data_IF_607656835934
#
_entry.id   IF_607656835934
#
_cell.length_a   1.000
_cell.length_b   1.000
_cell.length_c   1.000
_cell.angle_alpha   90.00
_cell.angle_beta   90.00
_cell.angle_gamma   90.00
#
_symmetry.space_group_name_H-M   'P 1'
#
loop_
_entity.id
_entity.type
_entity.pdbx_description
1 polymer ?
#
# COMPACT_ATOMS: atom_id res chain seq x y z
N UNK A 1 -5.83 -46.88 17.60
CA UNK A 1 -6.29 -45.82 17.43
C UNK A 1 -5.38 -44.68 16.97
N UNK A 2 -5.29 -43.92 15.72
CA UNK A 2 -4.14 -43.38 15.12
C UNK A 2 -4.86 -41.89 15.29
N UNK A 3 -4.16 -41.01 16.26
CA UNK A 3 -4.81 -39.84 16.22
C UNK A 3 -4.00 -38.90 15.33
N UNK A 4 -5.22 -39.02 14.07
CA UNK A 4 -4.47 -37.68 13.14
C UNK A 4 -4.25 -36.32 13.26
N UNK A 5 -3.25 -36.18 13.53
CA UNK A 5 -2.94 -34.04 14.26
C UNK A 5 -3.25 -33.68 13.03
N UNK A 6 -4.85 -33.14 12.74
CA UNK A 6 -4.66 -31.96 11.85
C UNK A 6 -4.05 -30.34 11.99
N UNK A 7 -2.87 -30.48 11.55
CA UNK A 7 -1.87 -29.22 11.18
C UNK A 7 -2.87 -28.32 10.42
N UNK A 8 -4.15 -27.69 11.04
CA UNK A 8 -4.50 -26.54 10.26
C UNK A 8 -3.67 -25.28 10.23
N UNK A 9 -2.84 -25.23 8.86
CA UNK A 9 -2.12 -24.40 8.41
C UNK A 9 -3.15 -23.24 7.74
N UNK A 10 -3.44 -22.14 8.64
CA UNK A 10 -3.74 -20.68 8.26
C UNK A 10 -2.98 -20.07 7.82
N UNK A 11 -2.99 -20.33 7.06
CA UNK A 11 -1.92 -19.26 6.03
C UNK A 11 -2.80 -18.34 6.27
N UNK A 12 -2.14 -16.93 6.66
CA UNK A 12 -2.57 -15.46 6.86
C UNK A 12 -2.76 -14.99 5.19
N UNK A 13 -3.86 -14.77 4.85
CA UNK A 13 -4.14 -14.27 3.71
C UNK A 13 -4.80 -12.72 4.06
N UNK A 14 -3.22 -12.26 3.97
CA UNK A 14 -3.21 -10.80 3.98
C UNK A 14 -2.43 -9.65 2.62
N UNK A 15 -3.99 -9.27 2.02
CA UNK A 15 -3.67 -8.21 1.18
C UNK A 15 -4.68 -7.42 1.36
N UNK A 16 -4.45 -5.80 1.25
CA UNK A 16 -5.49 -4.40 1.33
C UNK A 16 -5.80 -3.88 0.38
N UNK A 17 -6.78 -3.80 -0.39
CA UNK A 17 -7.03 -3.22 -1.41
C UNK A 17 -6.43 -4.46 -2.91
N UNK A 18 -6.95 -3.96 -4.35
CA UNK A 18 -6.33 -4.73 -5.44
C UNK A 18 -4.88 -3.73 -5.65
N UNK A 19 -3.81 -4.30 -5.81
CA UNK A 19 -2.46 -3.75 -5.60
C UNK A 19 -2.16 -4.33 -7.48
N UNK A 20 -0.56 -3.86 -7.15
CA UNK A 20 -0.21 -3.70 -9.04
C UNK A 20 -0.68 -5.26 -10.07
N UNK A 21 -0.77 -6.02 -8.96
CA UNK A 21 -1.38 -7.45 -9.67
C UNK A 21 -2.87 -6.83 -10.62
N UNK A 22 -3.46 -6.65 -9.96
CA UNK A 22 -5.37 -5.72 -10.63
C UNK A 22 -4.45 -4.91 -11.41
N UNK A 23 -4.40 -3.47 -11.15
CA UNK A 23 -4.08 -2.37 -11.36
C UNK A 23 -3.21 -2.07 -12.42
N UNK A 24 -2.12 -2.67 -12.22
CA UNK A 24 -0.95 -2.69 -13.97
C UNK A 24 -1.72 -4.19 -14.50
N UNK A 25 -1.35 -5.24 -13.99
CA UNK A 25 -1.12 -6.79 -14.51
C UNK A 25 -2.31 -6.87 -15.04
N UNK A 26 -3.29 -7.28 -14.90
CA UNK A 26 -4.69 -7.58 -15.15
C UNK A 26 -5.49 -6.32 -15.85
N UNK A 27 -5.01 -5.30 -15.30
CA UNK A 27 -5.95 -3.90 -16.47
C UNK A 27 -5.08 -3.52 -17.91
N UNK A 28 -3.90 -4.02 -18.06
CA UNK A 28 -3.05 -4.08 -19.05
C UNK A 28 -3.00 -5.63 -19.70
N UNK A 29 -3.48 -6.68 -19.13
CA UNK A 29 -4.22 -8.35 -19.79
C UNK A 29 -5.51 -7.79 -20.14
N UNK A 30 -6.37 -7.41 -19.74
CA UNK A 30 -7.89 -7.17 -20.11
C UNK A 30 -7.52 -6.05 -21.42
N UNK A 31 -6.66 -4.94 -21.31
CA UNK A 31 -7.21 -3.95 -22.30
C UNK A 31 -6.39 -4.72 -23.65
N UNK A 32 -5.09 -5.86 -23.48
CA UNK A 32 -4.46 -6.51 -24.51
C UNK A 32 -6.16 -7.06 -25.17
N UNK A 33 -6.91 -7.96 -24.53
CA UNK A 33 -8.08 -8.76 -24.74
C UNK A 33 -9.39 -7.79 -25.45
N UNK A 34 -9.10 -6.19 -25.20
CA UNK A 34 -9.95 -5.20 -25.52
C UNK A 34 -9.77 -5.08 -26.57
N UNK A 35 -8.71 -5.38 -27.49
CA UNK A 35 -7.70 -5.11 -28.85
C UNK A 35 -7.00 -4.08 -28.68
N UNK A 36 -6.29 -3.31 -27.82
CA UNK A 36 -5.75 -2.44 -27.74
C UNK A 36 -3.88 -3.05 -27.89
N UNK A 37 -3.32 -2.03 -28.63
CA UNK A 37 -2.05 -2.57 -29.04
C UNK A 37 -1.08 -3.02 -27.39
N UNK A 38 -0.17 -3.41 -27.53
CA UNK A 38 0.81 -3.37 -26.57
C UNK A 38 0.99 -2.04 -25.56
N UNK A 39 1.93 -1.14 -26.31
CA UNK A 39 1.62 -0.04 -25.78
C UNK A 39 0.57 0.61 -25.01
N UNK A 40 -0.38 0.48 -25.76
CA UNK A 40 -1.84 1.01 -25.86
C UNK A 40 -2.27 0.59 -24.18
N UNK A 41 -2.28 -0.41 -24.16
CA UNK A 41 -2.39 -1.22 -23.07
C UNK A 41 -1.38 -1.03 -21.48
N UNK A 42 -0.46 -1.14 -21.89
CA UNK A 42 0.72 -0.48 -21.01
C UNK A 42 0.84 1.19 -20.47
N UNK A 43 0.14 2.08 -21.40
CA UNK A 43 -0.42 3.13 -21.28
C UNK A 43 -1.46 3.17 -20.18
N UNK A 44 -2.57 2.49 -20.53
CA UNK A 44 -3.60 2.11 -19.51
C UNK A 44 -3.31 1.74 -18.18
N UNK A 45 -2.74 0.80 -18.45
CA UNK A 45 -2.24 -0.05 -16.96
C UNK A 45 -1.25 0.71 -16.12
N UNK A 46 -0.37 1.56 -16.77
CA UNK A 46 0.56 2.97 -16.22
C UNK A 46 -0.16 3.45 -15.71
N UNK A 47 -1.71 3.86 -16.24
CA UNK A 47 -2.16 5.39 -15.94
C UNK A 47 -2.89 5.01 -14.58
N UNK A 48 -3.54 3.91 -14.31
CA UNK A 48 -4.02 2.81 -13.05
C UNK A 48 -3.16 3.02 -11.98
N UNK A 49 -2.36 2.31 -12.18
CA UNK A 49 -1.19 1.90 -11.20
C UNK A 49 -0.64 3.55 -10.48
N UNK A 50 -0.42 4.68 -11.34
CA UNK A 50 -0.02 5.53 -10.61
C UNK A 50 -1.16 6.41 -9.79
N UNK A 51 -2.42 5.83 -9.27
CA UNK A 51 -3.07 6.81 -8.48
C UNK A 51 -2.13 6.09 -7.14
N UNK A 52 -2.03 5.02 -6.48
CA UNK A 52 -1.48 4.43 -5.51
C UNK A 52 0.13 4.89 -5.74
N UNK A 53 0.81 4.72 -6.20
CA UNK A 53 2.30 4.97 -5.82
C UNK A 53 3.23 5.34 -7.06
N UNK A 54 2.75 5.23 -8.14
CA UNK A 54 3.75 5.17 -9.52
C UNK A 54 3.83 7.03 -10.08
N UNK A 55 3.28 7.98 -9.74
CA UNK A 55 3.88 9.22 -9.89
C UNK A 55 3.36 10.24 -8.22
N UNK A 56 4.23 11.13 -8.23
CA UNK A 56 4.38 12.06 -6.94
C UNK A 56 3.21 12.58 -6.86
N UNK A 57 2.73 13.08 -7.97
CA UNK A 57 1.59 14.14 -7.84
C UNK A 57 0.53 13.12 -7.44
N UNK A 58 0.16 12.23 -7.60
CA UNK A 58 -1.03 11.53 -7.41
C UNK A 58 -1.21 10.29 -5.70
N UNK A 59 0.18 10.57 -5.15
CA UNK A 59 0.29 9.64 -4.25
C UNK A 59 0.11 10.30 -2.98
N UNK A 60 -0.90 10.16 -2.27
CA UNK A 60 -1.68 10.69 -1.16
C UNK A 60 -1.31 10.34 -0.07
N UNK A 61 -0.76 10.77 1.07
CA UNK A 61 -0.41 10.51 2.37
C UNK A 61 -1.84 10.67 3.38
N UNK A 62 -2.69 9.79 3.61
CA UNK A 62 -4.00 10.19 4.20
C UNK A 62 -3.77 9.79 5.38
N UNK A 63 -2.72 10.19 6.45
CA UNK A 63 -2.52 10.46 7.84
C UNK A 63 -1.87 11.89 7.66
N UNK A 64 -1.15 12.52 6.63
CA UNK A 64 -1.18 14.07 6.29
C UNK A 64 -2.19 15.02 6.15
N UNK A 65 -3.05 14.70 4.91
CA UNK A 65 -4.10 14.78 4.79
C UNK A 65 -5.52 14.90 5.61
N UNK A 66 -5.89 13.72 6.34
CA UNK A 66 -6.34 13.48 7.20
C UNK A 66 -6.58 14.06 8.99
N UNK A 67 -5.42 13.79 9.03
CA UNK A 67 -5.02 14.32 10.39
C UNK A 67 -4.21 15.55 10.74
N UNK A 68 -3.07 15.55 10.13
CA UNK A 68 -2.16 16.92 10.68
C UNK A 68 -2.24 18.15 9.17
N UNK A 69 -3.00 18.18 8.56
CA UNK A 69 -3.30 18.49 7.17
C UNK A 69 -4.10 20.02 8.13
N UNK A 70 -3.27 21.24 7.86
CA UNK A 70 -4.11 22.05 8.42
C UNK A 70 -5.17 22.70 7.42
N UNK A 71 -4.92 22.95 6.24
CA UNK A 71 -5.87 23.66 5.02
C UNK A 71 -7.43 22.84 5.33
N UNK A 72 -8.28 23.96 4.40
CA UNK A 72 -9.28 23.42 4.19
C UNK A 72 -9.46 22.31 2.72
N UNK A 73 -8.33 22.47 2.48
CA UNK A 73 -7.87 21.72 1.11
C UNK A 73 -7.81 20.14 1.06
N UNK A 74 -6.73 19.75 1.61
CA UNK A 74 -6.76 18.57 2.26
C UNK A 74 -7.69 18.02 3.51
N UNK A 75 -8.74 18.74 3.79
CA UNK A 75 -9.59 17.84 4.54
C UNK A 75 -10.54 17.84 3.87
N UNK A 76 -10.77 18.23 2.10
CA UNK A 76 -11.79 18.29 1.33
C UNK A 76 -11.19 17.26 0.61
N UNK A 77 -10.30 17.19 -0.05
CA UNK A 77 -9.69 15.92 -0.49
C UNK A 77 -9.86 14.67 0.36
N UNK A 78 -9.41 14.20 1.96
CA UNK A 78 -9.40 13.37 2.24
C UNK A 78 -11.22 12.92 2.06
N UNK A 79 -11.92 13.77 2.51
CA UNK A 79 -13.94 13.66 2.73
C UNK A 79 -14.04 13.14 1.43
N UNK A 80 -13.55 13.69 -0.08
CA UNK A 80 -13.30 13.33 -1.03
C UNK A 80 -12.82 11.32 -1.22
N UNK A 81 -11.92 11.53 -1.04
CA UNK A 81 -11.21 10.20 -1.11
C UNK A 81 -12.13 8.91 -0.30
N UNK A 82 -12.45 9.43 0.97
CA UNK A 82 -13.38 8.90 2.38
C UNK A 82 -14.51 8.11 1.47
N UNK A 83 -15.35 8.97 0.26
CA UNK A 83 -16.28 9.19 -0.44
C UNK A 83 -16.56 7.57 -1.60
N UNK A 84 -15.01 7.84 -2.60
CA UNK A 84 -15.18 7.04 -3.44
C UNK A 84 -14.75 5.69 -2.73
N UNK A 85 -14.04 5.53 -1.93
CA UNK A 85 -13.55 4.02 -1.17
C UNK A 85 -14.83 3.62 -0.63
N UNK A 86 -15.73 3.96 -0.16
CA UNK A 86 -17.51 3.38 0.68
C UNK A 86 -18.37 3.68 -0.78
N UNK A 87 -18.02 3.71 -1.79
CA UNK A 87 -18.86 3.73 -3.12
C UNK A 87 -18.80 2.10 -3.44
N UNK A 88 -20.36 1.29 -4.18
CA UNK A 88 -20.29 0.30 -4.48
C UNK A 88 -19.31 0.55 -5.96
N UNK A 89 -18.91 -0.55 -6.49
CA UNK A 89 -18.93 -0.83 -7.65
C UNK A 89 -20.05 -0.61 -8.90
N UNK A 90 -19.41 -0.12 -10.36
CA UNK A 90 -20.45 0.25 -10.99
C UNK A 90 -21.02 1.49 -10.69
N UNK A 91 -21.70 2.15 -9.23
CA UNK A 91 -21.98 2.98 -8.92
C UNK A 91 -21.60 4.05 -9.22
N UNK A 92 -22.56 5.22 -9.03
CA UNK A 92 -22.44 6.68 -10.08
C UNK A 92 -20.58 6.86 -9.38
N UNK A 93 -20.33 7.04 -8.24
CA UNK A 93 -19.69 7.95 -7.70
C UNK A 93 -18.29 7.17 -7.94
N UNK A 94 -17.88 5.99 -8.22
CA UNK A 94 -16.93 5.34 -8.69
C UNK A 94 -16.89 5.36 -10.38
N UNK A 95 -17.69 5.68 -10.89
CA UNK A 95 -17.83 5.87 -12.41
C UNK A 95 -17.99 6.87 -13.46
N UNK A 96 -18.12 7.88 -12.41
CA UNK A 96 -17.97 9.41 -12.83
C UNK A 96 -16.95 9.75 -13.72
N UNK A 97 -15.37 9.55 -12.93
CA UNK A 97 -14.56 9.93 -14.08
C UNK A 97 -14.06 9.74 -15.50
N UNK A 98 -14.55 8.46 -15.54
CA UNK A 98 -14.89 7.32 -17.00
C UNK A 98 -15.94 8.07 -17.18
N UNK A 99 -17.40 8.38 -16.97
CA UNK A 99 -18.11 8.66 -17.73
C UNK A 99 -17.58 10.13 -18.33
N UNK A 100 -17.22 11.05 -17.27
CA UNK A 100 -16.73 12.63 -18.02
C UNK A 100 -15.42 11.95 -19.06
N UNK A 101 -14.36 11.57 -18.75
CA UNK A 101 -13.15 10.78 -19.82
C UNK A 101 -13.77 10.59 -21.41
N UNK A 102 -14.82 9.68 -20.81
CA UNK A 102 -15.02 9.28 -22.29
C UNK A 102 -15.98 10.74 -23.04
N UNK A 103 -16.78 11.10 -22.63
CA UNK A 103 -17.54 12.38 -23.21
C UNK A 103 -16.07 13.44 -23.78
N UNK A 104 -15.11 13.29 -23.10
CA UNK A 104 -13.97 14.54 -23.53
C UNK A 104 -12.87 13.79 -24.50
N UNK A 105 -12.82 12.51 -24.75
CA UNK A 105 -11.64 11.71 -25.55
C UNK A 105 -12.16 12.11 -26.82
N UNK A 106 -13.28 11.79 -27.57
CA UNK A 106 -13.36 12.11 -29.31
C UNK A 106 -11.37 11.77 -29.96
N UNK A 107 -11.58 13.01 -30.26
CA UNK A 107 -10.45 12.69 -31.30
C UNK A 107 -9.01 12.96 -30.39
N UNK A 108 -8.77 13.07 -29.34
CA UNK A 108 -7.74 12.94 -28.20
C UNK A 108 -7.72 11.62 -27.58
N UNK A 109 -8.20 10.65 -27.58
CA UNK A 109 -8.76 9.50 -27.27
C UNK A 109 -6.82 8.81 -26.99
N UNK A 110 -6.19 8.62 -28.30
CA UNK A 110 -4.79 8.31 -28.52
C UNK A 110 -3.90 9.16 -27.10
N UNK A 111 -4.33 10.11 -26.76
CA UNK A 111 -3.65 11.11 -25.63
C UNK A 111 -4.29 10.62 -24.02
N UNK A 112 -5.04 10.07 -24.10
CA UNK A 112 -5.81 9.92 -23.20
C UNK A 112 -6.25 8.85 -22.47
N UNK A 113 -5.04 8.11 -23.03
CA UNK A 113 -5.25 6.60 -22.16
C UNK A 113 -4.50 6.69 -21.02
N UNK A 114 -3.60 7.19 -20.59
CA UNK A 114 -2.99 7.32 -19.17
C UNK A 114 -4.34 7.50 -18.02
N UNK A 115 -4.83 9.09 -18.23
CA UNK A 115 -5.96 9.06 -17.84
C UNK A 115 -6.96 8.33 -17.72
N UNK A 116 -7.35 7.59 -18.94
CA UNK A 116 -8.50 6.61 -18.29
C UNK A 116 -7.71 5.31 -17.97
N UNK A 117 -7.20 4.88 -17.81
CA UNK A 117 -5.97 3.88 -16.49
C UNK A 117 -6.43 4.94 -15.26
N UNK A 118 -5.92 5.55 -15.04
CA UNK A 118 -6.30 6.87 -13.53
C UNK A 118 -7.86 6.99 -13.57
N UNK A 119 -8.84 6.74 -14.34
CA UNK A 119 -10.30 7.05 -14.32
C UNK A 119 -10.97 5.39 -13.84
N UNK A 120 -10.23 4.32 -14.49
CA UNK A 120 -10.33 3.12 -14.37
C UNK A 120 -9.91 2.37 -12.46
N UNK A 121 -9.37 3.01 -11.83
CA UNK A 121 -8.80 2.88 -10.70
C UNK A 121 -10.07 2.49 -9.50
N UNK A 122 -10.89 4.04 -9.30
CA UNK A 122 -11.92 4.07 -8.17
C UNK A 122 -12.92 2.64 -8.89
N UNK A 123 -13.06 2.64 -10.13
CA UNK A 123 -14.01 1.37 -10.06
C UNK A 123 -13.84 0.04 -9.66
N UNK A 124 -12.05 -0.15 -10.00
CA UNK A 124 -11.70 -1.24 -9.08
C UNK A 124 -11.56 -1.30 -7.70
N UNK A 125 -11.04 0.21 -6.90
CA UNK A 125 -11.10 -0.19 -5.45
C UNK A 125 -12.16 -0.34 -5.18
N UNK A 126 -13.35 0.14 -5.60
CA UNK A 126 -14.84 -0.29 -4.89
C UNK A 126 -15.18 -1.55 -5.43
N UNK A 127 -14.82 -1.99 -5.94
CA UNK A 127 -15.37 -3.82 -5.91
C UNK A 127 -14.64 -4.50 -4.92
N UNK A 128 -13.61 -3.75 -4.42
CA UNK A 128 -12.37 -4.68 -3.42
C UNK A 128 -13.40 -4.21 -1.81
N UNK A 129 -13.75 -3.16 -1.68
CA UNK A 129 -14.54 -2.54 -0.61
C UNK A 129 -15.59 -2.83 -0.88
N UNK A 130 -16.81 -3.79 -1.22
CA UNK A 130 -18.11 -4.17 -1.33
C UNK A 130 -18.27 -5.22 -0.09
N UNK A 131 -19.35 -5.28 0.29
CA UNK A 131 -19.74 -6.73 1.02
C UNK A 131 -19.76 -6.24 2.63
N UNK A 132 -20.49 -7.24 3.50
CA UNK A 132 -20.47 -6.92 4.90
C UNK A 132 -19.07 -7.02 6.01
N UNK A 133 -17.93 -7.45 4.91
CA UNK A 133 -16.84 -7.56 5.54
C UNK A 133 -15.65 -6.61 5.22
N UNK A 134 -16.31 -5.44 4.42
CA UNK A 134 -15.77 -4.24 3.71
C UNK A 134 -15.39 -3.42 5.10
N UNK A 135 -13.58 -3.16 5.63
CA UNK A 135 -13.77 -2.67 6.38
C UNK A 135 -13.78 -1.28 6.53
N UNK A 136 -14.06 -0.46 7.67
CA UNK A 136 -14.26 1.04 7.83
C UNK A 136 -12.71 1.26 7.66
N UNK A 137 -12.50 1.59 6.45
CA UNK A 137 -11.15 2.89 6.24
C UNK A 137 -11.07 3.90 7.11
N UNK A 138 -9.80 3.58 7.93
CA UNK A 138 -9.52 5.07 9.21
C UNK A 138 -8.32 5.12 9.20
N UNK A 139 -7.56 5.99 10.18
CA UNK A 139 -6.70 5.84 10.80
C UNK A 139 -6.34 5.40 11.94
N UNK A 140 -4.97 5.02 12.42
CA UNK A 140 -5.30 4.48 14.02
C UNK A 140 -5.57 5.47 14.58
N UNK A 141 -5.73 5.29 16.51
CA UNK A 141 -6.07 5.88 17.27
C UNK A 141 -5.06 6.47 17.77
N UNK A 142 -4.44 7.47 17.25
CA UNK A 142 -2.88 8.04 18.04
C UNK A 142 -3.22 9.52 18.89
N UNK A 143 -2.96 8.44 20.47
CA UNK A 143 -3.47 9.72 21.15
C UNK A 143 -2.98 10.93 21.26
N UNK A 144 -4.08 11.97 21.20
CA UNK A 144 -4.44 13.07 20.83
C UNK A 144 -4.44 14.00 19.55
N UNK A 145 -4.28 12.83 18.60
CA UNK A 145 -4.38 13.09 17.46
C UNK A 145 -5.81 13.34 16.88
N UNK A 146 -6.45 14.19 16.22
CA UNK A 146 -7.58 13.96 15.82
C UNK A 146 -7.54 13.96 14.29
N UNK A 147 -8.31 13.40 13.84
CA UNK A 147 -8.63 13.23 12.04
C UNK A 147 -10.12 13.26 11.61
N UNK A 148 -10.19 13.99 10.38
CA UNK A 148 -11.30 13.74 9.86
C UNK A 148 -11.89 12.89 9.29
N UNK A 149 -11.34 11.13 8.89
CA UNK A 149 -11.39 9.91 8.65
C UNK A 149 -11.94 9.20 10.18
N UNK A 150 -12.95 8.70 10.38
CA UNK A 150 -12.83 7.54 11.19
C UNK A 150 -11.57 6.72 11.73
N UNK A 151 -12.07 6.92 13.09
CA UNK A 151 -10.38 5.64 13.83
C UNK A 151 -10.52 4.60 13.19
N UNK A 152 -10.00 3.45 12.72
CA UNK A 152 -9.93 2.64 12.47
C UNK A 152 -10.48 1.60 13.66
N UNK A 153 -11.30 1.02 13.58
CA UNK A 153 -12.30 0.80 14.47
C UNK A 153 -11.59 -1.38 14.83
N UNK A 154 -11.80 -1.46 16.10
CA UNK A 154 -11.28 -2.99 16.30
C UNK A 154 -12.27 -4.04 15.63
N UNK A 155 -13.67 -3.44 15.60
CA UNK A 155 -14.74 -4.25 15.72
C UNK A 155 -15.50 -4.53 13.83
N UNK A 156 -14.97 -3.92 13.34
CA UNK A 156 -14.85 -4.21 11.39
C UNK A 156 -13.45 -4.87 10.90
N UNK A 157 -13.03 -5.12 11.59
CA UNK A 157 -11.49 -5.64 11.36
C UNK A 157 -10.97 -7.13 12.00
N UNK A 158 -11.53 -7.88 12.05
CA UNK A 158 -11.06 -8.95 12.29
C UNK A 158 -10.64 -10.11 11.07
N UNK A 159 -9.91 -11.03 11.27
CA UNK A 159 -9.06 -11.98 10.19
C UNK A 159 -9.80 -11.45 9.29
N UNK A 160 -11.22 -11.27 8.80
CA UNK A 160 -12.36 -11.19 7.83
C UNK A 160 -12.05 -10.12 6.72
N UNK A 161 -11.72 -9.09 7.53
CA UNK A 161 -12.13 -7.80 6.47
C UNK A 161 -11.07 -7.39 5.33
N UNK A 162 -9.83 -8.26 5.63
CA UNK A 162 -8.92 -7.98 4.48
C UNK A 162 -9.01 -9.12 3.62
N UNK A 163 -9.79 -9.92 3.77
CA UNK A 163 -10.48 -10.91 2.94
C UNK A 163 -11.07 -10.38 1.35
N UNK A 164 -11.60 -8.98 1.60
CA UNK A 164 -12.07 -8.51 0.43
C UNK A 164 -11.22 -8.35 -0.50
N UNK A 165 -10.11 -7.84 -0.06
CA UNK A 165 -8.95 -7.21 -1.56
C UNK A 165 -8.23 -8.29 -1.99
N UNK A 166 -8.31 -9.50 -1.13
CA UNK A 166 -7.79 -10.92 -1.74
C UNK A 166 -8.01 -11.28 -2.74
N UNK A 167 -7.79 -10.72 -4.14
CA UNK A 167 -8.57 -11.54 -5.67
C UNK A 167 -8.92 -13.61 -5.27
N UNK A 168 -7.99 -13.95 -4.51
CA UNK A 168 -8.19 -15.22 -3.77
C UNK A 168 -9.38 -15.57 -2.72
N UNK A 169 -9.54 -14.67 -2.37
CA UNK A 169 -10.20 -14.55 -1.06
C UNK A 169 -11.76 -14.46 -1.43
N UNK A 170 -11.84 -13.54 -2.28
CA UNK A 170 -13.09 -13.36 -3.30
C UNK A 170 -13.15 -13.59 -4.89
N UNK A 171 -13.06 -14.50 -5.24
CA UNK A 171 -13.15 -14.70 -6.50
C UNK A 171 -14.40 -14.42 -7.84
N UNK A 172 -15.37 -14.26 -6.93
CA UNK A 172 -16.54 -13.77 -7.76
C UNK A 172 -16.29 -12.01 -7.68
N UNK A 173 -15.78 -11.46 -6.67
CA UNK A 173 -15.76 -10.11 -7.35
C UNK A 173 -15.15 -9.82 -7.86
N UNK A 174 -14.00 -10.68 -7.79
CA UNK A 174 -12.62 -10.05 -8.89
C UNK A 174 -12.86 -10.52 -10.37
N UNK A 175 -13.75 -11.36 -10.18
CA UNK A 175 -14.45 -11.72 -12.38
C UNK A 175 -15.22 -10.51 -12.13
N UNK A 176 -16.20 -10.26 -11.52
CA UNK A 176 -17.20 -8.87 -11.60
C UNK A 176 -16.41 -7.68 -11.77
N UNK A 177 -15.61 -7.22 -11.43
CA UNK A 177 -14.43 -6.21 -11.51
C UNK A 177 -14.07 -6.34 -12.91
N UNK A 178 -13.18 -7.17 -13.05
CA UNK A 178 -12.52 -7.91 -14.61
C UNK A 178 -13.21 -7.37 -15.51
N UNK A 179 -14.77 -7.87 -15.43
CA UNK A 179 -15.82 -7.36 -16.34
C UNK A 179 -16.45 -6.02 -16.50
N UNK A 180 -16.64 -5.64 -15.99
CA UNK A 180 -16.49 -4.10 -15.25
C UNK A 180 -15.71 -3.52 -16.05
N UNK A 181 -14.56 -4.07 -15.59
CA UNK A 181 -13.09 -3.16 -16.05
C UNK A 181 -12.98 -3.65 -17.86
N UNK A 182 -13.56 -4.46 -18.35
CA UNK A 182 -12.93 -4.63 -20.20
C UNK A 182 -14.28 -4.42 -20.44
N UNK A 183 -15.80 -4.13 -19.81
CA UNK A 183 -16.64 -3.17 -20.63
C UNK A 183 -16.37 -1.67 -20.58
N UNK A 184 -16.05 -1.39 -19.87
CA UNK A 184 -15.00 -0.28 -20.08
C UNK A 184 -14.36 0.09 -20.97
N UNK A 185 -12.93 -0.66 -20.82
CA UNK A 185 -12.31 -0.78 -22.50
C UNK A 185 -12.72 -0.87 -23.72
N UNK A 186 -14.16 -1.61 -23.58
CA UNK A 186 -14.68 -1.66 -24.81
C UNK A 186 -15.72 -0.60 -25.63
N UNK A 187 -15.51 0.30 -24.30
CA UNK A 187 -16.65 1.60 -24.73
C UNK A 187 -15.47 2.62 -24.92
N UNK A 188 -14.45 2.75 -24.87
CA UNK A 188 -13.57 3.49 -25.60
C UNK A 188 -13.44 4.01 -26.65
N UNK A 189 -13.28 5.37 -27.25
CA UNK A 189 -13.00 5.55 -28.29
C UNK A 189 -11.81 4.51 -29.46
N UNK A 190 -12.17 4.57 -30.41
CA UNK A 190 -11.11 3.78 -31.42
C UNK A 190 -9.67 5.04 -31.19
N UNK A 191 -9.16 4.52 -31.89
CA UNK A 191 -7.75 5.53 -31.44
C UNK A 191 -6.84 5.14 -32.98
N UNK A 192 -7.16 6.53 -34.00
CA UNK A 192 -7.22 6.71 -35.56
C UNK A 192 -7.81 5.77 -35.91
N UNK A 193 -7.48 5.14 -36.85
CA UNK A 193 -7.96 4.70 -38.19
C UNK A 193 -8.02 2.96 -37.93
N UNK A 194 -7.53 2.35 -36.73
CA UNK A 194 -6.91 1.03 -36.55
C UNK A 194 -8.39 0.39 -35.92
N UNK A 195 -8.69 -0.59 -36.63
CA UNK A 195 -10.12 -1.55 -35.62
C UNK A 195 -9.65 -1.95 -34.86
N UNK A 196 -10.57 -2.05 -33.48
CA UNK A 196 -10.20 -2.77 -32.52
C UNK A 196 -11.03 -4.26 -32.38
N UNK A 197 -10.38 -5.17 -32.26
CA UNK A 197 -11.14 -6.57 -32.54
C UNK A 197 -10.58 -6.91 -31.03
N UNK A 198 -12.38 -6.43 -29.74
CA UNK A 198 -12.25 -7.32 -28.63
C UNK A 198 -12.84 -8.64 -28.38
N UNK A 199 -12.21 -9.45 -27.97
CA UNK A 199 -11.97 -10.87 -27.45
C UNK A 199 -13.83 -11.24 -26.52
N UNK A 200 -14.10 -12.74 -26.95
CA UNK A 200 -15.63 -12.05 -26.17
C UNK A 200 -15.26 -12.69 -25.06
N UNK A 201 -16.32 -12.19 -24.22
CA UNK A 201 -16.06 -12.44 -22.76
C UNK A 201 -16.44 -13.51 -22.24
N UNK A 202 -16.88 -14.73 -22.86
CA UNK A 202 -16.71 -15.97 -21.76
C UNK A 202 -15.09 -16.47 -22.42
N UNK A 203 -14.45 -15.91 -23.67
CA UNK A 203 -13.18 -16.78 -22.95
C UNK A 203 -12.21 -16.27 -22.39
N UNK A 204 -12.27 -14.93 -21.84
CA UNK A 204 -11.57 -14.30 -20.90
C UNK A 204 -11.29 -14.67 -19.88
N UNK A 205 -12.97 -14.95 -18.90
CA UNK A 205 -13.87 -15.68 -18.08
C UNK A 205 -12.89 -16.57 -17.77
N UNK A 206 -12.99 -17.70 -18.48
CA UNK A 206 -12.00 -19.11 -19.05
C UNK A 206 -10.56 -19.03 -18.38
N UNK A 207 -10.15 -17.83 -18.64
CA UNK A 207 -8.41 -17.63 -18.33
C UNK A 207 -8.43 -16.98 -17.08
N UNK A 208 -9.06 -16.28 -16.50
CA UNK A 208 -9.09 -15.77 -15.32
C UNK A 208 -9.03 -16.92 -13.84
N UNK A 209 -9.37 -18.04 -13.82
CA UNK A 209 -9.03 -19.15 -12.82
C UNK A 209 -8.11 -19.17 -12.27
N UNK A 210 -7.20 -19.04 -12.69
CA UNK A 210 -5.52 -19.21 -12.33
C UNK A 210 -5.40 -17.38 -11.39
N UNK A 211 -5.76 -16.58 -12.27
CA UNK A 211 -5.47 -15.48 -11.66
C UNK A 211 -6.08 -15.00 -10.30
N UNK A 212 -7.31 -15.38 -10.34
CA UNK A 212 -8.24 -14.92 -9.20
C UNK A 212 -7.81 -16.08 -8.01
N UNK A 213 -7.32 -17.01 -8.17
CA UNK A 213 -7.09 -18.00 -7.30
C UNK A 213 -5.62 -18.24 -6.55
N UNK A 214 -4.74 -17.71 -7.58
CA UNK A 214 -3.19 -17.47 -7.08
C UNK A 214 -3.05 -16.67 -6.09
N UNK A 215 -2.70 -17.00 -4.93
CA UNK A 215 -2.32 -16.50 -3.22
C UNK A 215 -1.17 -15.85 -3.18
N UNK A 216 0.15 -15.94 -4.07
CA UNK A 216 1.24 -15.41 -3.98
C UNK A 216 1.92 -14.89 -5.41
N UNK A 217 2.93 -13.72 -5.05
CA UNK A 217 3.69 -13.05 -5.95
C UNK A 217 4.05 -14.22 -7.09
N UNK A 218 4.96 -15.49 -6.63
CA UNK A 218 5.38 -16.68 -7.08
C UNK A 218 3.95 -16.86 -8.55
N UNK A 219 2.76 -17.43 -7.85
CA UNK A 219 1.48 -17.83 -8.46
C UNK A 219 0.88 -16.77 -9.63
N UNK A 220 0.73 -15.71 -9.39
CA UNK A 220 0.45 -14.46 -10.05
C UNK A 220 1.57 -13.82 -11.31
N UNK A 221 2.59 -14.33 -10.67
CA UNK A 221 3.86 -14.22 -12.07
C UNK A 221 3.73 -15.50 -13.03
N UNK A 222 3.72 -16.56 -12.78
CA UNK A 222 3.26 -17.41 -13.13
C UNK A 222 2.09 -17.60 -14.24
N UNK A 223 1.24 -17.29 -13.54
CA UNK A 223 -0.07 -16.74 -14.48
C UNK A 223 0.16 -15.97 -15.64
N UNK A 224 0.71 -14.71 -15.31
CA UNK A 224 1.12 -13.38 -16.11
C UNK A 224 2.04 -14.00 -17.29
N UNK A 225 2.87 -14.93 -17.22
CA UNK A 225 3.48 -15.44 -18.10
C UNK A 225 3.14 -16.23 -19.44
N UNK A 226 2.01 -16.87 -18.56
CA UNK A 226 1.35 -17.88 -19.10
C UNK A 226 0.54 -17.10 -19.81
N UNK A 227 0.13 -15.64 -19.78
CA UNK A 227 -0.81 -15.12 -20.66
C UNK A 227 0.27 -13.95 -21.56
N UNK A 228 1.24 -14.61 -21.80
CA UNK A 228 2.12 -13.28 -22.23
C UNK A 228 2.62 -12.40 -22.14
N UNK A 229 3.33 -11.97 -20.66
CA UNK A 229 3.16 -10.59 -19.86
C UNK A 229 4.62 -11.71 -19.27
N UNK A 230 5.77 -11.35 -19.74
CA UNK A 230 6.84 -11.70 -20.04
C UNK A 230 7.71 -11.08 -18.06
N UNK A 231 7.25 -9.45 -18.27
CA UNK A 231 7.96 -8.93 -16.98
C UNK A 231 6.76 -8.73 -16.02
N UNK A 232 6.87 -9.31 -14.84
CA UNK A 232 6.19 -9.60 -13.92
C UNK A 232 6.36 -8.83 -12.73
N UNK A 233 7.83 -7.79 -12.75
CA UNK A 233 8.37 -7.04 -11.74
C UNK A 233 7.59 -6.16 -10.92
N UNK A 234 6.80 -5.78 -11.85
CA UNK A 234 5.30 -4.74 -10.82
C UNK A 234 5.02 -5.70 -9.78
N UNK A 235 4.96 -7.12 -9.35
CA UNK A 235 4.43 -7.82 -8.27
C UNK A 235 5.09 -7.72 -7.16
N UNK A 236 6.49 -6.39 -7.46
CA UNK A 236 7.65 -6.33 -6.51
C UNK A 236 7.36 -6.31 -5.17
N UNK A 237 6.16 -4.99 -5.19
CA UNK A 237 5.41 -3.75 -3.94
C UNK A 237 4.59 -4.70 -3.46
N UNK A 238 3.70 -5.56 -3.84
CA UNK A 238 2.16 -6.22 -3.35
C UNK A 238 2.65 -7.16 -2.21
N UNK A 239 1.31 -7.06 -1.40
CA UNK A 239 0.96 -7.36 -0.17
C UNK A 239 0.66 -9.03 -0.28
N UNK A 240 1.05 -9.66 -1.50
CA UNK A 240 0.78 -11.12 -1.44
C UNK A 240 2.41 -11.45 -0.79
N UNK A 241 2.35 -12.75 0.10
CA UNK A 241 3.42 -13.56 0.16
C UNK A 241 4.39 -13.80 -0.88
N UNK A 242 5.57 -14.16 -0.88
CA UNK A 242 6.62 -14.18 -1.86
C UNK A 242 6.29 -15.51 -2.43
N UNK A 243 5.98 -16.41 -1.69
CA UNK A 243 5.74 -17.73 -2.27
C UNK A 243 6.91 -18.75 -1.93
N UNK A 244 7.44 -19.44 -2.89
CA UNK A 244 8.33 -20.46 -2.72
C UNK A 244 9.80 -19.95 -2.20
N UNK A 245 10.11 -18.99 -3.18
CA UNK A 245 11.10 -18.09 -2.98
C UNK A 245 10.93 -16.70 -2.96
N UNK A 246 12.10 -16.13 -2.11
CA UNK A 246 11.46 -14.94 -2.08
C UNK A 246 11.79 -14.16 -3.18
N UNK A 247 11.06 -13.02 -3.40
CA UNK A 247 11.05 -12.17 -4.40
C UNK A 247 11.86 -10.78 -4.68
N UNK A 248 12.90 -11.20 -5.27
CA UNK A 248 14.14 -9.90 -5.42
C UNK A 248 14.20 -9.28 -6.47
N UNK A 249 13.29 -9.17 -7.33
CA UNK A 249 13.08 -8.53 -8.58
C UNK A 249 12.81 -7.02 -8.34
N UNK A 250 13.09 -6.06 -8.80
CA UNK A 250 12.92 -4.46 -8.76
C UNK A 250 11.98 -4.19 -9.79
N UNK A 251 10.78 -3.67 -9.96
CA UNK A 251 10.33 -2.76 -11.16
C UNK A 251 10.80 -1.32 -11.85
N UNK A 252 11.52 -1.34 -12.70
CA UNK A 252 11.55 -0.07 -13.13
C UNK A 252 10.34 0.39 -13.71
N UNK A 253 9.57 0.27 -14.39
CA UNK A 253 8.45 1.24 -14.30
C UNK A 253 7.54 1.96 -13.37
N UNK A 254 7.90 2.28 -11.99
CA UNK A 254 8.07 2.89 -10.75
C UNK A 254 8.56 4.41 -11.60
N UNK A 255 7.86 5.52 -11.55
CA UNK A 255 8.15 6.89 -11.98
C UNK A 255 8.51 7.55 -11.13
N UNK A 256 8.80 7.05 -9.76
CA UNK A 256 9.63 8.25 -9.16
C UNK A 256 10.77 8.60 -8.87
N UNK A 257 11.03 9.81 -8.72
CA UNK A 257 12.49 10.74 -8.40
C UNK A 257 12.96 9.74 -7.17
N UNK A 258 14.67 9.67 -7.20
CA UNK A 258 15.66 9.15 -6.58
C UNK A 258 15.39 9.79 -5.34
N UNK A 259 15.59 9.37 -3.97
CA UNK A 259 15.95 10.61 -3.00
C UNK A 259 17.87 10.18 -2.84
N UNK A 260 18.12 11.65 -3.04
CA UNK A 260 19.53 11.62 -2.94
C UNK A 260 20.52 11.65 -2.00
N UNK A 261 19.62 11.83 -0.71
CA UNK A 261 20.11 11.64 0.94
C UNK A 261 19.16 11.25 1.55
N UNK A 262 19.22 9.78 2.82
CA UNK A 262 18.60 9.35 3.71
C UNK A 262 17.85 9.97 4.59
N UNK A 263 18.33 11.65 4.75
CA UNK A 263 18.06 12.59 5.73
C UNK A 263 16.83 13.32 5.37
N UNK A 264 16.15 13.94 6.08
CA UNK A 264 15.27 14.77 5.92
C UNK A 264 15.58 16.45 6.49
N UNK A 265 15.53 17.35 5.09
CA UNK A 265 15.87 18.83 5.40
C UNK A 265 13.99 19.22 5.20
N UNK A 266 13.38 19.39 6.77
CA UNK A 266 12.24 20.13 6.87
C UNK A 266 12.57 21.85 7.25
N UNK A 267 11.83 22.72 6.79
CA UNK A 267 11.63 23.78 7.59
C UNK A 267 10.26 24.11 8.52
N UNK A 268 10.74 24.26 9.70
CA UNK A 268 9.61 24.53 11.19
C UNK A 268 9.77 23.43 11.82
N UNK A 269 10.78 22.38 11.27
CA UNK A 269 10.91 21.19 12.04
C UNK A 269 12.38 21.61 13.28
N UNK A 270 12.33 21.69 14.49
CA UNK A 270 13.85 21.19 15.34
C UNK A 270 14.74 20.49 14.62
N UNK A 271 16.10 21.38 14.62
CA UNK A 271 17.46 20.34 14.09
C UNK A 271 17.45 19.22 15.27
N UNK A 272 16.94 19.41 16.26
CA UNK A 272 17.53 18.09 16.97
C UNK A 272 16.49 17.23 17.13
N UNK A 273 15.37 17.44 16.56
CA UNK A 273 14.34 16.13 16.49
C UNK A 273 14.24 15.56 15.10
N UNK A 274 14.88 16.28 13.55
CA UNK A 274 15.28 15.70 12.45
C UNK A 274 16.65 15.05 12.68
N UNK A 275 17.64 15.21 13.61
CA UNK A 275 18.77 14.48 13.83
C UNK A 275 18.41 13.43 14.60
N UNK A 276 17.13 13.39 15.14
CA UNK A 276 16.78 12.04 16.24
C UNK A 276 16.53 11.39 15.21
N UNK A 277 15.21 11.51 14.63
CA UNK A 277 14.70 10.99 13.41
C UNK A 277 15.78 9.98 12.30
N UNK A 278 16.36 10.71 11.79
CA UNK A 278 17.97 10.68 11.20
C UNK A 278 18.70 9.47 10.96
N UNK A 279 18.94 9.60 12.73
CA UNK A 279 19.75 8.47 13.67
C UNK A 279 19.23 7.10 13.71
N UNK A 280 17.72 7.15 14.21
CA UNK A 280 16.87 5.93 14.44
C UNK A 280 16.60 5.70 13.04
N UNK A 281 16.23 6.45 12.10
CA UNK A 281 15.82 5.61 10.54
C UNK A 281 17.42 4.71 10.12
N UNK A 282 18.66 5.48 10.28
CA UNK A 282 19.79 5.21 9.80
C UNK A 282 20.13 3.90 10.96
N UNK A 283 20.00 3.53 12.01
CA UNK A 283 19.58 2.57 12.96
C UNK A 283 18.77 1.46 12.65
N UNK A 284 17.66 2.03 12.14
CA UNK A 284 16.63 0.65 11.66
C UNK A 284 16.53 0.26 10.56
N UNK A 285 16.72 0.60 9.68
CA UNK A 285 16.66 0.51 8.53
C UNK A 285 18.14 0.05 7.93
N UNK A 286 19.10 0.06 8.63
CA UNK A 286 20.52 -0.22 8.42
C UNK A 286 21.52 -1.46 8.86
N UNK A 287 20.82 -1.23 10.37
CA UNK A 287 21.03 -2.23 11.28
C UNK A 287 21.01 -4.20 10.60
N UNK A 288 21.23 -4.98 11.30
CA UNK A 288 21.26 -6.39 11.14
C UNK A 288 20.25 -6.59 11.91
N UNK A 289 19.90 -6.11 12.94
CA UNK A 289 18.74 -6.24 13.64
C UNK A 289 17.98 -4.86 13.91
N UNK A 290 16.62 -4.93 13.74
CA UNK A 290 15.93 -3.69 13.18
C UNK A 290 15.72 -3.12 14.84
N UNK A 291 15.63 -4.09 15.98
CA UNK A 291 15.31 -3.66 16.66
C UNK A 291 16.47 -3.11 17.77
N UNK A 292 17.52 -3.05 17.03
CA UNK A 292 18.82 -2.32 17.79
C UNK A 292 18.49 -0.84 17.64
N UNK A 293 17.61 -0.11 16.85
CA UNK A 293 17.15 1.24 16.69
C UNK A 293 17.12 1.64 18.20
N UNK A 294 16.13 0.76 19.12
CA UNK A 294 15.57 1.11 20.01
C UNK A 294 16.72 1.55 21.46
N UNK A 295 17.87 0.64 21.39
CA UNK A 295 19.12 1.11 21.97
C UNK A 295 18.86 -0.22 23.02
N UNK A 296 17.78 -1.12 22.98
CA UNK A 296 17.96 -2.31 24.27
C UNK A 296 18.56 -3.22 24.18
N UNK A 297 18.75 -3.68 24.98
CA UNK A 297 19.26 -5.19 25.01
C UNK A 297 18.37 -6.10 24.77
N UNK A 298 19.17 -7.12 24.07
CA UNK A 298 18.31 -8.52 23.77
C UNK A 298 17.62 -9.02 25.08
N UNK A 299 16.28 -9.22 25.12
CA UNK A 299 15.58 -9.49 26.00
C UNK A 299 14.98 -8.49 27.15
N UNK A 300 15.86 -7.84 27.22
CA UNK A 300 15.15 -6.46 28.06
C UNK A 300 14.20 -5.77 27.19
N UNK A 301 13.49 -4.92 28.62
CA UNK A 301 12.36 -4.30 28.07
C UNK A 301 11.09 -4.27 28.56
N UNK A 302 10.70 -3.19 28.62
CA UNK A 302 9.19 -3.11 28.75
C UNK A 302 8.02 -4.07 27.75
N UNK A 303 6.86 -4.49 28.31
CA UNK A 303 5.82 -5.07 27.11
C UNK A 303 5.81 -4.30 26.09
N UNK A 304 5.26 -2.82 25.94
CA UNK A 304 5.39 -2.46 25.34
C UNK A 304 6.51 -2.26 24.60
N UNK A 305 7.75 -1.95 24.81
CA UNK A 305 9.08 -1.61 23.93
C UNK A 305 9.21 -3.37 23.21
N UNK A 306 9.18 -4.29 23.70
CA UNK A 306 9.40 -5.60 23.14
C UNK A 306 8.16 -5.70 22.03
N UNK A 307 7.06 -5.08 21.94
CA UNK A 307 5.89 -5.05 20.92
C UNK A 307 6.50 -4.19 19.66
N UNK A 308 7.20 -2.90 20.37
CA UNK A 308 7.26 -2.22 19.32
C UNK A 308 8.84 -2.74 18.39
N UNK A 309 9.65 -3.05 19.66
CA UNK A 309 10.76 -4.01 18.85
C UNK A 309 10.03 -4.91 17.58
N UNK A 310 9.12 -5.54 17.71
CA UNK A 310 8.36 -6.40 17.10
C UNK A 310 8.01 -6.22 15.82
N UNK A 311 6.87 -4.96 15.90
CA UNK A 311 6.91 -4.30 14.91
C UNK A 311 7.78 -3.73 14.30
N UNK A 312 9.22 -3.00 15.01
CA UNK A 312 10.12 -2.71 13.81
C UNK A 312 10.76 -3.94 12.90
N UNK A 313 10.53 -5.08 13.42
CA UNK A 313 11.71 -6.26 12.75
C UNK A 313 10.08 -6.45 11.95
N UNK A 314 8.64 -6.60 12.00
CA UNK A 314 7.68 -6.92 10.55
C UNK A 314 7.71 -6.10 9.73
N UNK A 315 8.02 -4.47 9.97
CA UNK A 315 8.40 -3.32 8.61
C UNK A 315 9.49 -3.45 8.24
N UNK A 316 10.45 -4.58 8.70
CA UNK A 316 11.52 -4.76 7.65
C UNK A 316 11.50 -6.08 7.00
N UNK A 317 10.98 -6.85 7.01
CA UNK A 317 10.76 -8.31 6.44
C UNK A 317 10.33 -7.83 4.99
N UNK A 318 11.24 -8.55 3.94
CA UNK A 318 11.12 -8.27 2.96
C UNK A 318 9.94 -8.86 2.26
N UNK A 319 9.38 -10.10 2.99
CA UNK A 319 7.86 -10.87 2.29
C UNK A 319 7.09 -9.88 3.02
N UNK A 320 6.34 -8.56 2.71
CA UNK A 320 5.53 -7.92 3.70
C UNK A 320 4.47 -8.85 3.94
N UNK A 321 3.83 -9.44 2.43
CA UNK A 321 2.90 -10.56 2.25
C UNK A 321 2.88 -11.38 4.22
N UNK A 322 3.33 -11.79 3.90
CA UNK A 322 3.93 -12.75 5.59
C UNK A 322 3.94 -12.14 6.67
N UNK A 323 4.10 -10.45 6.61
CA UNK A 323 4.10 -10.21 7.83
C UNK A 323 3.12 -8.77 8.34
N UNK A 324 2.39 -8.93 6.61
CA UNK A 324 1.37 -7.65 7.06
C UNK A 324 -0.18 -7.71 8.30
N UNK A 325 -0.56 -8.65 8.59
CA UNK A 325 -1.20 -8.88 9.56
C UNK A 325 -0.78 -8.57 11.07
N UNK A 326 0.44 -9.28 10.89
CA UNK A 326 1.48 -8.93 12.38
C UNK A 326 1.59 -7.77 12.90
N UNK A 327 1.71 -6.59 11.66
CA UNK A 327 2.68 -5.64 11.25
C UNK A 327 1.12 -4.38 11.67
N UNK A 328 0.15 -5.01 11.44
CA UNK A 328 -1.19 -4.01 11.50
C UNK A 328 -1.89 -4.48 12.38
N UNK A 329 -1.56 -5.10 13.43
CA UNK A 329 -2.37 -5.77 14.49
C UNK A 329 -2.60 -4.48 15.20
N UNK A 330 -4.12 -4.21 15.42
CA UNK A 330 -4.89 -2.93 16.33
C UNK A 330 -4.49 -3.04 17.98
N UNK A 331 -3.82 -3.52 18.42
CA UNK A 331 -3.73 -4.11 19.81
C UNK A 331 -2.12 -4.30 19.89
N UNK A 332 -1.37 -4.29 21.06
CA UNK A 332 -0.37 -4.98 21.47
C UNK A 332 -0.43 -6.93 20.93
N UNK A 333 0.66 -7.00 20.47
CA UNK A 333 1.53 -8.44 20.20
C UNK A 333 0.75 -9.23 21.55
N UNK A 334 -0.16 -10.07 21.04
CA UNK A 334 -0.14 -11.64 22.21
C UNK A 334 1.33 -12.28 21.93
N UNK A 335 1.28 -13.08 23.29
CA UNK A 335 2.55 -13.40 23.12
C UNK A 335 2.86 -14.75 22.30
N UNK A 336 1.72 -15.55 21.63
CA UNK A 336 1.82 -16.48 20.46
C UNK A 336 1.87 -15.76 19.43
N UNK A 337 1.37 -14.36 18.98
CA UNK A 337 2.10 -13.48 17.97
C UNK A 337 3.17 -13.43 18.45
N UNK A 338 3.91 -12.85 19.03
CA UNK A 338 5.30 -12.32 19.26
C UNK A 338 6.37 -13.58 19.12
N UNK A 339 5.85 -15.36 19.11
CA UNK A 339 6.53 -16.11 18.89
C UNK A 339 6.14 -16.69 17.27
N UNK A 340 5.45 -15.93 16.91
CA UNK A 340 5.36 -16.00 15.30
C UNK A 340 6.43 -14.97 14.51
N UNK A 341 6.80 -13.38 15.18
CA UNK A 341 7.28 -13.05 14.95
C UNK A 341 9.46 -13.17 14.87
N UNK A 342 9.56 -13.89 16.06
CA UNK A 342 10.76 -14.62 16.51
C UNK A 342 10.74 -15.82 15.11
N UNK A 343 10.04 -16.27 14.55
CA UNK A 343 9.76 -17.51 13.94
C UNK A 343 9.93 -16.74 12.57
N UNK A 344 9.34 -16.17 12.03
CA UNK A 344 9.57 -15.36 10.29
C UNK A 344 10.78 -14.35 10.44
N UNK A 345 11.34 -14.26 11.61
CA UNK A 345 12.69 -13.19 11.94
C UNK A 345 13.91 -14.05 12.22
N UNK A 346 13.56 -15.51 11.96
CA UNK A 346 14.59 -16.28 12.29
C UNK A 346 15.91 -16.27 11.51
N UNK A 347 15.47 -16.47 10.38
CA UNK A 347 16.96 -15.81 9.19
C UNK A 347 16.93 -14.74 8.75
N UNK A 348 18.07 -14.36 9.07
CA UNK A 348 18.52 -12.73 9.18
C UNK A 348 18.65 -11.77 7.85
N UNK A 349 18.16 -13.27 6.61
CA UNK A 349 18.17 -12.77 5.32
C UNK A 349 16.88 -12.65 4.91
N UNK A 350 15.52 -12.67 5.86
CA UNK A 350 14.69 -12.34 5.76
C UNK A 350 14.12 -11.04 5.88
N UNK A 351 15.00 -9.86 6.21
CA UNK A 351 15.06 -8.21 6.13
C UNK A 351 15.22 -7.61 4.99
N UNK A 352 14.54 -6.98 4.53
CA UNK A 352 14.86 -6.21 2.83
C UNK A 352 16.12 -5.69 3.29
N UNK A 353 16.77 -5.50 2.07
CA UNK A 353 18.02 -4.98 1.72
C UNK A 353 18.03 -4.02 0.99
N UNK A 354 19.11 -2.85 1.51
CA UNK A 354 18.92 -1.68 0.03
C UNK A 354 20.47 -1.28 -0.13
N UNK A 355 20.95 -1.10 -1.02
CA UNK A 355 22.09 -0.62 -1.46
C UNK A 355 23.05 0.91 -1.13
N UNK A 356 22.01 1.55 -0.99
CA UNK A 356 21.95 2.58 -0.20
C UNK A 356 20.41 3.05 0.96
N UNK A 357 21.02 3.35 1.88
CA UNK A 357 19.61 3.99 3.39
C UNK A 357 18.31 4.75 1.79
N UNK A 358 18.60 5.61 1.47
CA UNK A 358 18.02 6.55 0.63
C UNK A 358 17.28 5.56 0.17
N UNK A 359 17.33 4.16 -0.40
CA UNK A 359 16.94 3.29 -1.73
C UNK A 359 15.91 2.72 -0.81
N UNK A 360 15.87 2.57 0.57
CA UNK A 360 14.85 2.16 1.35
C UNK A 360 13.42 3.23 1.41
N UNK A 361 13.44 3.94 1.32
CA UNK A 361 12.55 4.72 1.00
C UNK A 361 11.49 5.80 0.20
N UNK A 362 10.34 5.67 0.27
CA UNK A 362 9.54 6.26 -0.60
C UNK A 362 9.77 7.71 -0.58
N UNK A 363 9.87 8.45 -1.65
CA UNK A 363 10.03 9.76 -1.88
C UNK A 363 8.76 10.27 -1.41
N UNK A 364 8.74 11.82 -0.51
CA UNK A 364 7.27 11.66 0.03
C UNK A 364 7.82 13.55 -0.34
N UNK A 365 6.48 14.01 -0.40
CA UNK A 365 5.94 15.80 -0.85
C UNK A 365 5.39 15.94 0.57
N UNK A 366 5.66 17.05 1.01
CA UNK A 366 5.31 17.29 2.56
C UNK A 366 4.24 18.68 1.66
N UNK A 367 2.76 18.43 2.23
CA UNK A 367 1.53 19.33 2.04
C UNK A 367 2.29 20.90 3.03
N UNK A 368 2.92 21.72 2.22
CA UNK A 368 3.32 22.94 2.42
C UNK A 368 2.91 24.67 1.57
N UNK A 369 3.40 25.18 2.27
CA UNK A 369 2.74 26.54 1.63
C UNK A 369 3.51 27.10 0.80
N UNK A 370 4.77 26.31 0.30
CA UNK A 370 5.86 26.49 -0.39
C UNK A 370 6.00 24.82 -0.99
N UNK A 371 7.35 24.94 -2.25
CA UNK A 371 7.40 24.32 -2.86
C UNK A 371 8.72 22.91 -1.88
N UNK A 372 7.99 21.91 -1.66
CA UNK A 372 8.96 20.99 -0.14
C UNK A 372 10.20 20.58 -1.47
N UNK A 373 11.19 19.96 -0.66
CA UNK A 373 12.20 19.09 -1.62
C UNK A 373 11.88 17.96 -1.42
N UNK A 374 11.66 16.97 -2.24
CA UNK A 374 12.12 15.67 -1.71
C UNK A 374 12.33 14.89 -0.80
N UNK A 375 11.70 14.20 0.12
CA UNK A 375 11.86 14.16 1.75
C UNK A 375 11.53 12.63 1.77
N UNK A 376 12.70 11.77 2.55
CA UNK A 376 12.63 10.32 2.72
C UNK A 376 11.28 9.83 4.13
N UNK A 377 11.24 11.34 4.80
CA UNK A 377 9.75 11.13 5.69
C UNK A 377 9.84 12.66 6.26
N UNK A 378 8.33 12.85 6.25
CA UNK A 378 7.70 13.99 7.08
C UNK A 378 7.38 13.82 8.55
N UNK A 379 7.40 15.08 9.02
CA UNK A 379 7.52 15.04 10.76
C UNK A 379 6.50 16.60 10.72
N UNK A 380 5.64 15.97 11.82
CA UNK A 380 4.67 16.97 12.39
C UNK A 380 4.29 16.71 14.03
N UNK A 381 4.20 17.73 14.34
CA UNK A 381 4.52 17.68 15.90
C UNK A 381 3.18 17.09 16.14
N UNK A 382 2.56 16.73 17.45
CA UNK A 382 1.80 16.20 17.84
C UNK A 382 1.36 16.70 19.03
N UNK A 383 -0.05 16.92 19.74
CA UNK A 383 -0.59 17.99 20.96
C UNK A 383 -0.01 17.21 22.18
N UNK A 384 0.79 17.73 23.16
CA UNK A 384 1.45 18.01 24.07
C UNK A 384 0.43 16.81 24.87
N UNK A 385 1.12 15.90 25.81
CA UNK A 385 0.27 15.05 26.89
C UNK A 385 0.16 16.05 27.85
N UNK A 386 -0.74 15.67 29.12
CA UNK A 386 -0.94 16.36 29.94
C UNK A 386 -0.41 16.35 30.84
N UNK A 387 0.82 15.93 30.91
CA UNK A 387 2.23 15.97 31.19
C UNK A 387 3.37 16.37 30.76
N UNK A 388 2.98 17.68 29.72
CA UNK A 388 3.50 18.37 29.15
C UNK A 388 4.67 17.97 28.34
N UNK A 389 4.35 16.97 28.22
CA UNK A 389 5.78 15.95 27.46
C UNK A 389 5.68 16.19 25.63
N UNK A 390 6.29 17.11 24.84
CA UNK A 390 6.56 16.72 23.85
C UNK A 390 6.64 15.85 22.94
N UNK A 391 5.78 16.05 21.89
CA UNK A 391 5.80 14.48 20.81
C UNK A 391 5.83 14.80 19.14
N UNK A 392 6.18 14.04 18.45
CA UNK A 392 6.85 14.40 16.79
C UNK A 392 6.48 13.07 16.50
N UNK A 393 5.37 13.03 15.16
CA UNK A 393 5.12 12.23 14.26
C UNK A 393 6.18 12.34 13.67
N UNK A 394 6.87 11.09 13.28
CA UNK A 394 7.60 11.53 11.53
C UNK A 394 6.74 9.92 10.54
N UNK A 395 6.34 10.60 9.53
CA UNK A 395 5.28 9.66 8.43
C UNK A 395 6.29 9.14 7.78
N UNK A 396 6.71 7.93 6.75
CA UNK A 396 7.54 7.60 5.77
C UNK A 396 6.51 6.37 5.34
N UNK A 397 7.34 6.33 3.96
CA UNK A 397 6.68 5.06 2.97
C UNK A 397 8.23 3.99 3.13
N UNK A 398 7.51 2.85 2.98
CA UNK A 398 9.06 1.91 2.80
C UNK A 398 9.04 1.48 1.77
N UNK A 399 9.98 1.40 0.77
CA UNK A 399 9.95 1.08 -0.64
C UNK A 399 9.44 -0.64 -0.95
N UNK A 400 9.60 -1.83 0.27
CA UNK A 400 9.51 -3.15 0.10
C UNK A 400 7.89 -3.29 0.41
N UNK A 401 7.13 -1.93 1.14
CA UNK A 401 5.80 -1.69 1.81
C UNK A 401 5.37 -0.81 1.23
N UNK A 402 4.86 -0.48 -0.01
CA UNK A 402 4.91 0.54 -0.67
C UNK A 402 3.37 1.46 -0.79
N UNK A 403 2.55 0.57 -0.23
CA UNK A 403 0.78 0.80 -0.12
C UNK A 403 1.08 1.11 1.60
N UNK A 404 1.69 1.37 2.21
CA UNK A 404 1.48 1.61 3.46
C UNK A 404 2.25 3.04 4.41
N UNK A 405 1.86 3.74 4.85
CA UNK A 405 2.37 4.66 5.59
C UNK A 405 3.03 4.43 6.76
N UNK A 406 3.67 4.19 7.38
CA UNK A 406 4.78 4.41 9.02
C UNK A 406 4.35 5.32 9.47
N UNK A 407 4.26 5.48 10.76
CA UNK A 407 3.77 6.26 11.92
C UNK A 407 4.48 6.23 13.00
N UNK A 408 5.86 6.99 12.99
CA UNK A 408 6.25 6.79 14.08
C UNK A 408 5.92 7.76 15.34
N UNK A 409 6.02 7.37 16.76
CA UNK A 409 5.85 8.50 17.44
C UNK A 409 6.66 8.46 18.31
N UNK A 410 7.43 9.55 18.60
CA UNK A 410 8.52 10.09 19.18
C UNK A 410 7.86 10.88 20.54
N UNK A 411 8.47 10.97 21.68
CA UNK A 411 8.47 11.52 22.76
C UNK A 411 9.92 11.87 23.35
N UNK A 412 9.81 13.15 23.87
CA UNK A 412 10.89 13.91 24.74
C UNK A 412 10.69 13.51 26.26
N UNK A 413 11.73 12.83 26.66
CA UNK A 413 11.76 12.79 28.58
C UNK A 413 12.82 12.65 28.86
N UNK A 414 12.85 13.42 29.68
CA UNK A 414 13.93 13.73 30.53
C UNK A 414 15.18 14.28 29.86
N UNK A 415 14.77 15.61 29.05
CA UNK A 415 15.44 15.84 27.48
C UNK A 415 16.22 14.85 27.10
N UNK A 416 15.56 13.66 26.40
CA UNK A 416 16.19 12.74 25.92
C UNK A 416 14.74 11.87 24.77
N UNK A 417 14.76 12.34 23.20
CA UNK A 417 14.19 11.84 22.27
C UNK A 417 14.42 10.04 22.15
N UNK A 418 12.94 9.35 22.12
CA UNK A 418 12.69 7.97 21.75
C UNK A 418 11.62 7.58 21.42
N UNK A 419 11.55 7.03 20.32
CA UNK A 419 10.45 6.16 19.67
C UNK A 419 9.49 5.29 20.86
N UNK A 420 8.55 5.77 20.95
CA UNK A 420 7.48 4.88 21.86
C UNK A 420 6.13 4.24 20.87
N UNK A 421 5.83 4.57 19.86
CA UNK A 421 4.99 3.32 19.03
C UNK A 421 5.82 3.68 17.68
N UNK A 422 4.98 2.48 16.64
CA UNK A 422 5.00 2.57 15.35
C UNK A 422 3.55 2.07 14.71
N UNK A 423 2.95 2.54 14.23
CA UNK A 423 1.59 2.37 13.43
C UNK A 423 2.10 2.57 12.13
N UNK A 424 1.30 1.43 11.44
CA UNK A 424 1.10 1.35 9.90
C UNK A 424 -0.33 2.12 9.39
N UNK A 425 -0.62 2.56 8.26
CA UNK A 425 -1.65 3.01 8.13
C UNK A 425 -1.64 2.65 6.15
N UNK A 426 -2.85 1.74 5.95
CA UNK A 426 -2.60 1.77 4.31
C UNK A 426 -3.65 2.91 3.38
N UNK A 427 -2.96 3.11 2.67
CA UNK A 427 -2.88 4.35 2.06
C UNK A 427 -4.04 4.64 0.59
N UNK A 428 -5.22 3.38 0.96
CA UNK A 428 -5.95 2.86 -0.55
C UNK A 428 -6.99 2.24 0.66
#
# INVERSE_FOLDING_TARGET
MAAVLALASALPFNAAAWEADVHFGLTRWLAVQAGFSAPQADAIATGNQRVDFGAMETMQLVTEYACTGADAEGRAEAARAARRLRAPGGGEASTEALRTLLRDAGPKAGLLLLKFGEALHPLQDASAHEGPDAGEIGVPAIAGLSCDLPPMTAAAGGEHAHRADLTSARPAAALAMARASFEWLQRYPPIGDAPRVAAKWPRIEAQLGGFVTASTKAAKAAWFRDHGMEDTRFLEGISLPDGAQPWTATWPGRRLPRLQEAASTQHGVPEEVLRFFDGFFAAWLGEDDPAAALGLARGEGTPAQRDLAARLRLWRLHDHGTAAALAHAPSALTRAQLQRVDALVRDRQAYARYPRLADAFFPLMAIESYAPPLLPYIVRPLPALADGELRMLAIAKLRHAPYDELLLVAQRRAGRWSVVSLHGVRDH
#
